data_IF_677935872378
#
_entry.id   IF_677935872378
#
_cell.length_a   1.000
_cell.length_b   1.000
_cell.length_c   1.000
_cell.angle_alpha   90.00
_cell.angle_beta   90.00
_cell.angle_gamma   90.00
#
_symmetry.space_group_name_H-M   'P 1'
#
loop_
_entity.id
_entity.type
_entity.pdbx_description
1 polymer ?
#
# COMPACT_ATOMS: atom_id res chain seq x y z
N UNK A 1 -20.77 -12.78 41.74
CA UNK A 1 -19.63 -11.49 41.33
C UNK A 1 -18.67 -11.70 40.98
N UNK A 2 -18.21 -12.36 39.91
CA UNK A 2 -16.36 -12.63 39.74
C UNK A 2 -15.96 -11.23 39.19
N UNK A 3 -15.63 -10.03 40.42
CA UNK A 3 -14.15 -9.47 39.73
C UNK A 3 -13.31 -9.88 39.35
N UNK A 4 -12.88 -9.67 38.40
CA UNK A 4 -11.67 -9.88 37.42
C UNK A 4 -10.90 -8.78 38.09
N UNK A 5 -9.76 -9.37 39.15
CA UNK A 5 -8.51 -8.35 39.40
C UNK A 5 -7.64 -7.90 37.93
N UNK A 6 -8.06 -7.06 37.75
CA UNK A 6 -6.74 -6.35 36.55
C UNK A 6 -5.81 -6.75 37.33
N UNK A 7 -4.61 -6.85 36.73
CA UNK A 7 -3.65 -7.12 37.46
C UNK A 7 -2.66 -5.47 37.21
N UNK A 8 -1.79 -5.26 37.86
CA UNK A 8 -1.33 -3.95 37.75
C UNK A 8 -0.30 -3.50 36.48
N UNK A 9 -0.95 -2.91 35.92
CA UNK A 9 0.25 -2.22 34.76
C UNK A 9 1.24 -1.94 35.03
N UNK A 10 1.72 -2.57 34.00
CA UNK A 10 3.67 -2.41 34.76
C UNK A 10 4.11 -0.95 34.41
N UNK A 11 5.33 -0.49 34.75
CA UNK A 11 5.32 0.81 34.53
C UNK A 11 6.02 1.13 32.67
N UNK A 12 6.31 0.04 32.51
CA UNK A 12 6.45 -0.01 30.76
C UNK A 12 5.29 0.03 29.83
N UNK A 13 4.14 -0.20 30.24
CA UNK A 13 3.25 -0.29 29.11
C UNK A 13 2.47 0.94 29.79
N UNK A 14 2.72 1.79 30.57
CA UNK A 14 2.31 2.87 30.79
C UNK A 14 3.60 4.11 30.15
N UNK A 15 4.56 3.67 30.47
CA UNK A 15 5.32 4.32 29.69
C UNK A 15 5.38 4.84 28.09
N UNK A 16 4.52 3.63 27.58
CA UNK A 16 4.54 3.48 25.63
C UNK A 16 3.00 3.97 25.68
N UNK A 17 2.16 4.01 26.23
CA UNK A 17 0.96 4.50 26.64
C UNK A 17 1.21 6.23 26.60
N UNK A 18 2.07 6.79 27.30
CA UNK A 18 2.59 8.29 27.52
C UNK A 18 3.06 8.81 26.59
N UNK A 19 4.20 8.16 25.64
CA UNK A 19 4.67 8.37 24.42
C UNK A 19 3.55 8.54 23.02
N UNK A 20 2.74 7.73 23.35
CA UNK A 20 1.49 7.63 22.27
C UNK A 20 0.72 9.05 22.37
N UNK A 21 0.52 9.66 23.45
CA UNK A 21 -0.42 10.55 23.82
C UNK A 21 -0.05 12.21 23.56
N UNK A 22 1.16 12.52 23.64
CA UNK A 22 1.87 13.71 23.29
C UNK A 22 2.91 13.25 22.47
N UNK A 23 3.50 13.50 21.31
CA UNK A 23 4.69 13.48 20.65
C UNK A 23 4.87 15.56 20.31
N UNK A 24 6.31 15.82 20.84
CA UNK A 24 6.24 17.18 20.34
C UNK A 24 5.98 17.50 19.05
N UNK A 25 6.01 18.69 18.86
CA UNK A 25 5.35 19.33 17.39
C UNK A 25 7.00 19.03 16.53
N UNK A 26 8.17 18.75 16.73
CA UNK A 26 9.23 18.05 15.67
C UNK A 26 9.38 16.70 15.55
N UNK A 27 8.50 16.02 16.48
CA UNK A 27 8.77 14.40 16.31
C UNK A 27 7.46 13.89 15.75
N UNK A 28 6.27 14.93 15.92
CA UNK A 28 5.13 14.58 15.31
C UNK A 28 5.05 15.09 13.43
N UNK A 29 6.04 16.22 13.32
CA UNK A 29 6.10 16.43 11.67
C UNK A 29 7.36 15.61 11.25
N UNK A 30 8.45 14.97 11.95
CA UNK A 30 9.04 13.73 11.25
C UNK A 30 8.00 13.01 11.07
N UNK A 31 7.59 12.35 11.84
CA UNK A 31 6.85 10.78 11.84
C UNK A 31 5.81 11.37 10.34
N UNK A 32 5.10 12.22 10.56
CA UNK A 32 4.22 12.36 9.69
C UNK A 32 5.04 13.06 7.46
N UNK A 33 6.22 13.24 8.08
CA UNK A 33 7.05 13.39 6.81
C UNK A 33 7.52 12.27 6.01
N UNK A 34 7.99 11.18 7.41
CA UNK A 34 8.00 9.44 7.06
C UNK A 34 6.94 8.92 5.97
N UNK A 35 5.69 8.58 6.69
CA UNK A 35 4.66 8.06 6.79
C UNK A 35 4.25 8.78 5.17
N UNK A 36 4.42 9.82 4.95
CA UNK A 36 4.32 10.62 3.92
C UNK A 36 4.56 10.70 2.64
N UNK A 37 6.42 10.25 2.63
CA UNK A 37 7.17 9.86 2.17
C UNK A 37 7.11 8.37 1.63
N UNK A 38 6.59 7.37 2.24
CA UNK A 38 6.51 6.25 2.47
C UNK A 38 4.97 5.67 1.28
N UNK A 39 4.01 6.53 1.43
CA UNK A 39 3.01 6.48 1.01
C UNK A 39 3.20 7.14 -0.75
N UNK A 40 3.38 7.83 -0.92
CA UNK A 40 3.85 8.83 -1.90
C UNK A 40 4.98 7.44 -2.99
N UNK A 41 5.85 7.00 -2.13
CA UNK A 41 6.61 6.15 -3.13
C UNK A 41 6.09 4.55 -3.15
N UNK A 42 5.51 4.22 -2.37
CA UNK A 42 3.95 2.68 -2.63
C UNK A 42 3.45 3.38 -3.71
N UNK A 43 2.72 4.49 -4.01
CA UNK A 43 2.04 4.97 -5.15
C UNK A 43 2.16 4.96 -6.28
N UNK A 44 3.74 5.74 -6.04
CA UNK A 44 4.50 5.93 -7.23
C UNK A 44 5.10 4.41 -8.17
N UNK A 45 5.38 3.27 -6.91
CA UNK A 45 5.54 1.92 -7.80
C UNK A 45 4.17 1.28 -7.92
N UNK A 46 3.57 1.41 -7.85
CA UNK A 46 2.02 0.83 -8.27
C UNK A 46 1.55 1.56 -9.86
N UNK A 47 2.07 3.08 -9.73
CA UNK A 47 1.98 3.44 -11.03
C UNK A 47 2.67 2.48 -11.97
N UNK A 48 3.84 2.89 -12.05
CA UNK A 48 5.44 2.57 -12.55
C UNK A 48 4.59 0.75 -12.82
N UNK A 49 4.07 -0.02 -12.11
CA UNK A 49 3.91 -1.38 -11.90
C UNK A 49 2.93 -1.17 -12.89
N UNK A 50 1.75 -0.88 -12.94
CA UNK A 50 0.50 -0.19 -13.83
C UNK A 50 0.82 -0.13 -15.00
N UNK A 51 1.97 0.64 -15.25
CA UNK A 51 2.46 1.20 -16.90
C UNK A 51 3.11 0.03 -17.36
N UNK A 52 4.32 -0.51 -17.08
CA UNK A 52 4.87 -1.85 -17.16
C UNK A 52 3.92 -2.80 -17.85
N UNK A 53 2.75 -3.16 -16.84
CA UNK A 53 1.71 -4.00 -17.41
C UNK A 53 1.09 -3.81 -18.73
N UNK A 54 0.34 -2.24 -19.11
CA UNK A 54 0.05 -2.06 -20.03
C UNK A 54 0.93 -1.98 -21.13
N UNK A 55 1.99 -1.32 -20.56
CA UNK A 55 3.78 -1.97 -22.22
C UNK A 55 3.18 -3.18 -22.79
N UNK A 56 3.46 -4.56 -21.55
CA UNK A 56 3.42 -5.57 -21.91
C UNK A 56 2.28 -6.20 -22.96
N UNK A 57 1.28 -5.81 -22.24
CA UNK A 57 -0.27 -6.11 -22.82
C UNK A 57 -0.47 -5.41 -24.34
N UNK A 58 0.74 -4.04 -24.37
CA UNK A 58 0.08 -3.57 -25.50
C UNK A 58 1.09 -4.79 -26.97
N UNK A 59 2.42 -4.74 -26.39
CA UNK A 59 3.70 -5.44 -26.71
C UNK A 59 2.63 -7.23 -27.47
N UNK A 60 2.01 -8.03 -26.69
CA UNK A 60 0.91 -8.85 -26.85
C UNK A 60 -0.02 -9.15 -26.96
N UNK A 61 -0.51 -7.64 -27.58
CA UNK A 61 -1.63 -7.23 -28.51
C UNK A 61 -1.27 -7.33 -30.07
N UNK A 62 0.03 -6.98 -30.29
CA UNK A 62 0.75 -6.94 -31.38
C UNK A 62 1.53 -8.37 -31.84
N UNK A 63 1.98 -9.00 -30.86
CA UNK A 63 2.17 -10.73 -31.56
C UNK A 63 1.19 -11.34 -31.47
N UNK A 64 -0.06 -10.68 -31.12
CA UNK A 64 -1.36 -11.53 -31.64
C UNK A 64 -1.91 -12.42 -30.27
N UNK A 65 -1.27 -12.38 -29.77
CA UNK A 65 -2.08 -12.93 -28.21
C UNK A 65 -3.41 -12.78 -28.04
N UNK A 66 -4.03 -13.80 -27.30
CA UNK A 66 -5.80 -13.91 -27.36
C UNK A 66 -5.45 -12.84 -25.94
N UNK A 67 -6.71 -11.65 -26.53
CA UNK A 67 -7.12 -10.50 -24.94
C UNK A 67 -6.74 -11.64 -23.45
N UNK A 68 -8.00 -12.71 -23.82
CA UNK A 68 -8.51 -13.47 -22.52
C UNK A 68 -7.22 -14.01 -21.46
N UNK A 69 -5.98 -14.76 -22.76
CA UNK A 69 -5.10 -14.74 -22.04
C UNK A 69 -4.07 -13.45 -21.41
N UNK A 70 -3.93 -12.43 -21.95
CA UNK A 70 -3.14 -11.20 -21.77
C UNK A 70 -3.71 -10.66 -20.48
N UNK A 71 -4.92 -10.78 -20.34
CA UNK A 71 -6.07 -10.33 -19.36
C UNK A 71 -5.44 -11.34 -17.99
N UNK A 72 -5.83 -12.14 -17.91
CA UNK A 72 -5.57 -13.44 -17.24
C UNK A 72 -3.90 -13.53 -17.25
N UNK A 73 -3.21 -13.83 -17.49
CA UNK A 73 -1.78 -13.08 -17.19
C UNK A 73 -1.05 -11.95 -16.44
N UNK A 74 -1.84 -10.91 -16.99
CA UNK A 74 -1.58 -9.64 -16.32
C UNK A 74 -2.29 -9.14 -15.10
N UNK A 75 -3.39 -9.71 -14.95
CA UNK A 75 -4.48 -9.30 -13.85
C UNK A 75 -4.79 -8.05 -14.52
N UNK A 76 -5.59 -7.60 -15.93
CA UNK A 76 -5.97 -6.42 -16.66
C UNK A 76 -7.41 -7.17 -17.25
N UNK A 77 -8.58 -6.16 -17.20
CA UNK A 77 -9.51 -6.09 -17.98
C UNK A 77 -9.46 -6.64 -19.13
N UNK A 78 -9.88 -7.17 -19.86
CA UNK A 78 -10.08 -7.30 -21.48
C UNK A 78 -10.32 -5.78 -21.59
N UNK A 79 -11.49 -5.11 -21.32
CA UNK A 79 -11.71 -3.51 -22.33
C UNK A 79 -10.85 -2.86 -21.93
N UNK A 80 -9.46 -3.05 -20.77
CA UNK A 80 -8.56 -2.30 -20.78
C UNK A 80 -7.18 -2.67 -22.01
N UNK A 81 -7.18 -3.43 -22.03
CA UNK A 81 -6.21 -3.73 -23.25
C UNK A 81 -6.84 -3.89 -24.63
N UNK A 82 -8.27 -4.11 -24.98
CA UNK A 82 -8.32 -3.79 -26.00
C UNK A 82 -8.64 -2.03 -26.25
N UNK A 83 -8.66 -1.15 -25.27
CA UNK A 83 -8.43 0.10 -25.25
C UNK A 83 -6.80 0.44 -25.70
N UNK A 84 -6.36 -0.65 -25.56
CA UNK A 84 -4.44 0.31 -25.81
C UNK A 84 -4.50 0.19 -27.54
N UNK A 85 -4.04 1.21 -27.96
CA UNK A 85 -3.65 1.59 -29.24
C UNK A 85 -2.43 1.69 -29.79
#
# INVERSE_FOLDING_TARGET
MTSEIIGPLTPKSLAQNHRNRQMGTREYLLEKAKKQGLEKGKLEERAKAKAEKLKSALDFKKMGIPLADIAKGLGLSIEEIDSLV
#
